data_IF_730732126172
#
_entry.id   IF_730732126172
#
_cell.length_a   1.000
_cell.length_b   1.000
_cell.length_c   1.000
_cell.angle_alpha   90.00
_cell.angle_beta   90.00
_cell.angle_gamma   90.00
#
_symmetry.space_group_name_H-M   'P 1'
#
loop_
_entity.id
_entity.type
_entity.pdbx_description
1 polymer ?
#
# COMPACT_ATOMS: atom_id res chain seq x y z
N UNK A 1 -18.37 -9.08 -0.50
CA UNK A 1 -17.60 -8.64 0.50
C UNK A 1 -15.75 -9.04 -0.91
N UNK A 2 -14.91 -8.24 -0.95
CA UNK A 2 -13.88 -8.53 -1.11
C UNK A 2 -12.67 -9.33 -0.06
N UNK A 3 -12.57 -10.45 -0.41
CA UNK A 3 -11.60 -10.58 0.77
C UNK A 3 -10.04 -10.99 0.68
N UNK A 4 -9.62 -9.84 1.28
CA UNK A 4 -7.76 -9.67 1.30
C UNK A 4 -6.83 -10.27 2.16
N UNK A 5 -6.25 -11.25 1.29
CA UNK A 5 -5.01 -12.11 2.13
C UNK A 5 -3.92 -11.14 2.34
N UNK A 6 -4.42 -10.94 4.02
CA UNK A 6 -3.45 -10.20 4.47
C UNK A 6 -1.85 -10.69 4.67
N UNK A 7 -1.80 -12.38 4.98
CA UNK A 7 -0.81 -12.83 5.16
C UNK A 7 -0.11 -12.69 3.91
N UNK A 8 -1.09 -12.65 2.26
CA UNK A 8 -0.07 -12.51 1.26
C UNK A 8 1.11 -11.17 1.53
N UNK A 9 0.04 -10.40 1.89
CA UNK A 9 0.77 -8.76 1.70
C UNK A 9 2.04 -8.57 2.91
N UNK A 10 2.06 -8.92 3.70
CA UNK A 10 2.76 -9.03 4.84
C UNK A 10 3.93 -9.89 4.49
N UNK A 11 3.35 -10.97 3.37
CA UNK A 11 4.89 -11.47 2.77
C UNK A 11 5.97 -10.80 1.75
N UNK A 12 4.56 -9.91 0.92
CA UNK A 12 5.22 -8.83 0.09
C UNK A 12 6.29 -7.56 0.90
N UNK A 13 5.85 -7.13 1.81
CA UNK A 13 6.57 -6.52 2.74
C UNK A 13 7.97 -6.88 2.98
N UNK A 14 7.72 -8.09 3.76
CA UNK A 14 9.53 -8.74 3.62
C UNK A 14 9.53 -9.34 2.92
N UNK A 15 9.48 -9.57 2.18
CA UNK A 15 10.36 -10.33 1.12
C UNK A 15 10.59 -8.43 0.16
N UNK A 16 10.06 -7.58 0.25
CA UNK A 16 11.00 -6.30 0.06
C UNK A 16 12.00 -6.02 0.84
N UNK A 17 12.05 -6.30 1.86
CA UNK A 17 13.10 -5.90 2.78
C UNK A 17 13.92 -6.69 3.56
N UNK A 18 14.01 -7.79 2.38
CA UNK A 18 15.01 -8.40 2.51
C UNK A 18 16.39 -8.03 1.81
N UNK A 19 15.82 -7.52 0.63
CA UNK A 19 17.22 -6.34 -0.36
C UNK A 19 17.09 -5.34 -0.03
N UNK A 20 16.24 -4.74 0.79
CA UNK A 20 16.52 -3.37 1.40
C UNK A 20 15.99 -3.07 2.57
N UNK A 21 16.61 -1.46 3.30
CA UNK A 21 16.42 -1.71 5.04
C UNK A 21 14.96 -0.92 5.26
N UNK A 22 14.32 -0.50 4.24
CA UNK A 22 13.36 0.61 4.23
C UNK A 22 12.90 0.10 2.97
N UNK A 23 11.42 0.51 2.76
CA UNK A 23 10.32 0.64 2.20
C UNK A 23 9.23 1.56 1.89
N UNK A 24 8.65 2.78 1.10
CA UNK A 24 7.62 3.53 1.55
C UNK A 24 6.29 2.81 0.47
N UNK A 25 5.60 3.04 1.28
CA UNK A 25 4.13 2.58 0.71
C UNK A 25 3.87 2.27 -0.66
N UNK A 26 4.28 3.79 -1.14
CA UNK A 26 3.86 4.38 -2.70
C UNK A 26 4.92 3.39 -3.65
N UNK A 27 6.29 3.36 -2.95
CA UNK A 27 7.29 2.36 -4.00
C UNK A 27 6.84 1.05 -3.62
N UNK A 28 6.02 1.00 -2.80
CA UNK A 28 5.50 -0.85 -3.02
C UNK A 28 4.23 -0.93 -3.54
N UNK A 29 3.23 -0.27 -3.58
CA UNK A 29 1.94 -0.05 -4.35
C UNK A 29 2.49 0.05 -6.23
N UNK A 30 4.11 0.65 -6.28
CA UNK A 30 4.14 0.25 -7.53
C UNK A 30 5.26 -0.59 -7.95
N UNK A 31 6.22 -1.54 -6.82
CA UNK A 31 6.09 -3.02 -7.45
C UNK A 31 5.07 -3.90 -7.54
N UNK A 32 3.96 -3.59 -6.51
CA UNK A 32 2.84 -4.60 -6.32
C UNK A 32 1.56 -3.64 -6.66
N UNK A 33 1.53 -3.36 -7.85
CA UNK A 33 0.01 -2.45 -8.13
C UNK A 33 -1.09 -2.93 -7.50
N UNK A 34 -2.21 -2.65 -7.31
CA UNK A 34 -3.50 -2.75 -6.28
C UNK A 34 -4.04 -3.79 -6.81
N UNK A 35 -4.49 -4.94 -6.79
CA UNK A 35 -5.40 -5.37 -7.91
C UNK A 35 -6.86 -5.07 -7.23
N UNK A 36 -7.41 -4.87 -6.20
CA UNK A 36 -8.10 -4.54 -5.34
C UNK A 36 -8.19 -2.92 -4.58
N UNK A 37 -7.87 -2.39 -4.94
CA UNK A 37 -7.78 -0.92 -4.81
C UNK A 37 -7.75 -0.57 -3.46
N UNK A 38 -8.29 0.37 -3.31
CA UNK A 38 -8.60 1.21 -1.93
C UNK A 38 -8.61 0.00 -1.18
N UNK A 39 -9.23 -1.40 -0.91
CA UNK A 39 -9.50 -2.18 -0.61
C UNK A 39 -7.67 -2.82 0.32
N UNK A 40 -7.05 -2.91 -0.35
CA UNK A 40 -5.73 -3.44 -0.09
C UNK A 40 -5.22 -2.46 0.45
N UNK A 41 -5.07 -0.66 -0.12
CA UNK A 41 -4.45 0.13 0.23
C UNK A 41 -4.60 0.09 2.21
N UNK A 42 -6.11 0.25 2.35
CA UNK A 42 -6.96 0.47 3.51
C UNK A 42 -5.52 -1.05 4.34
N UNK A 43 -6.04 -2.06 4.21
CA UNK A 43 -5.08 -3.38 4.51
C UNK A 43 -3.91 -3.07 4.76
N UNK A 44 -3.09 -2.28 4.14
CA UNK A 44 -1.66 -1.97 4.42
C UNK A 44 -1.19 -0.86 5.02
N UNK A 45 -2.71 -0.34 5.78
CA UNK A 45 -2.45 1.02 6.26
C UNK A 45 -2.98 0.84 7.72
N UNK A 46 -3.14 -0.69 7.72
CA UNK A 46 -3.62 -1.28 9.32
C UNK A 46 -2.58 -2.03 9.42
N UNK A 47 -1.53 -2.66 8.65
CA UNK A 47 -0.49 -3.69 8.83
C UNK A 47 0.24 -2.63 9.28
N UNK A 48 0.81 -1.45 8.73
CA UNK A 48 1.29 -0.96 9.21
C UNK A 48 0.90 -0.36 10.61
N UNK A 49 0.16 0.26 10.87
CA UNK A 49 -0.14 0.48 12.21
C UNK A 49 -0.49 -0.17 13.55
N UNK A 50 -0.36 -1.57 13.28
CA UNK A 50 0.11 -2.40 13.93
C UNK A 50 1.30 -3.00 14.14
N UNK A 51 2.09 -2.87 13.19
CA UNK A 51 3.30 -3.13 13.49
C UNK A 51 4.37 -1.98 13.95
N UNK A 52 5.16 -2.11 14.78
CA UNK A 52 6.43 -1.63 15.62
C UNK A 52 7.31 -1.18 14.58
N UNK A 53 7.42 -2.15 13.45
CA UNK A 53 8.40 -1.71 12.31
C UNK A 53 7.89 -0.25 11.05
N UNK A 54 7.25 0.24 11.32
CA UNK A 54 6.93 1.27 10.45
C UNK A 54 6.54 2.62 11.08
N UNK A 55 7.44 3.11 10.30
CA UNK A 55 7.42 4.58 10.42
C UNK A 55 6.38 6.11 9.10
N UNK A 56 5.82 6.85 10.06
CA UNK A 56 5.03 7.43 9.94
C UNK A 56 5.73 9.34 9.08
N UNK A 57 6.42 9.18 8.34
CA UNK A 57 6.31 10.88 8.00
C UNK A 57 5.46 11.58 7.60
N UNK A 58 5.12 12.41 9.16
CA UNK A 58 4.03 14.04 8.79
C UNK A 58 4.56 14.63 7.82
N UNK A 59 5.73 14.98 7.68
CA UNK A 59 6.44 16.11 7.03
C UNK A 59 5.87 15.77 5.25
N UNK A 60 5.86 14.92 4.79
CA UNK A 60 5.88 14.36 3.52
C UNK A 60 4.45 13.68 3.14
N UNK A 61 3.91 13.91 2.36
CA UNK A 61 2.89 13.27 1.69
C UNK A 61 3.52 12.61 0.26
N UNK A 62 2.79 11.52 0.23
CA UNK A 62 2.74 9.87 -1.03
C UNK A 62 1.25 10.65 -1.49
N UNK A 63 1.63 10.02 -2.99
CA UNK A 63 0.68 9.87 -4.03
C UNK A 63 0.34 8.63 -4.02
N UNK A 64 -0.76 7.92 -4.19
CA UNK A 64 -1.14 6.66 -4.10
C UNK A 64 -1.97 6.57 -5.45
N UNK A 65 -1.70 6.03 -7.07
CA UNK A 65 -2.85 5.74 -7.76
C UNK A 65 -3.19 4.30 -7.99
N UNK A 66 -4.03 3.94 -8.91
CA UNK A 66 -4.69 2.53 -8.68
C UNK A 66 -5.72 2.51 -9.61
N UNK A 67 -5.69 1.83 -10.27
CA UNK A 67 -7.01 0.94 -11.72
C UNK A 67 -8.04 0.83 -10.90
N UNK A 68 -9.48 1.33 -10.98
CA UNK A 68 -10.94 0.92 -10.53
C UNK A 68 -12.07 1.23 -11.72
N UNK A 69 -12.57 -0.33 -11.62
CA UNK A 69 -13.99 -0.10 -12.37
C UNK A 69 -14.88 0.78 -12.24
N UNK A 70 -15.36 1.68 -13.67
CA UNK A 70 -16.35 2.79 -12.98
C UNK A 70 -17.82 2.44 -13.26
N UNK A 71 -18.47 3.00 -13.06
CA UNK A 71 -19.75 2.36 -12.91
C UNK A 71 -20.22 2.28 -14.40
N UNK A 72 -19.68 2.75 -15.66
CA UNK A 72 -19.84 2.60 -17.44
C UNK A 72 -18.59 1.17 -17.49
N UNK A 73 -18.09 0.41 -16.74
CA UNK A 73 -17.04 -0.84 -17.07
C UNK A 73 -16.06 -0.66 -17.34
N UNK A 74 -15.86 1.13 -17.49
CA UNK A 74 -14.47 2.09 -18.30
C UNK A 74 -13.53 1.97 -16.98
N UNK A 75 -12.73 1.49 -17.09
CA UNK A 75 -11.20 1.84 -15.89
C UNK A 75 -10.99 3.48 -15.59
N UNK A 76 -11.11 3.38 -14.49
CA UNK A 76 -11.00 5.08 -13.63
C UNK A 76 -9.89 5.01 -12.86
N UNK A 77 -8.85 5.70 -13.13
CA UNK A 77 -7.47 6.15 -12.32
C UNK A 77 -8.23 6.85 -10.98
N UNK A 78 -7.94 5.80 -9.71
CA UNK A 78 -8.21 7.01 -8.47
C UNK A 78 -6.91 6.93 -8.14
N UNK A 79 -6.70 8.11 -7.54
CA UNK A 79 -5.46 7.97 -6.37
C UNK A 79 -5.89 9.24 -4.75
N UNK A 80 -5.05 8.31 -3.90
CA UNK A 80 -5.26 8.79 -2.40
C UNK A 80 -3.89 10.08 -2.34
N UNK A 81 -3.88 11.14 -1.53
CA UNK A 81 -2.71 11.53 -1.00
C UNK A 81 -3.02 11.36 0.54
N UNK A 82 -1.43 10.84 1.26
CA UNK A 82 -1.76 10.67 2.69
C UNK A 82 0.39 11.06 3.23
N UNK A 83 0.36 10.94 4.41
CA UNK A 83 1.56 10.80 4.98
C UNK A 83 2.61 9.32 4.39
N UNK A 84 3.82 10.13 4.44
CA UNK A 84 4.64 8.87 3.40
C UNK A 84 4.70 8.14 5.16
N UNK A 85 4.31 7.00 4.14
CA UNK A 85 4.30 5.83 5.50
C UNK A 85 5.75 4.48 4.82
N UNK A 86 6.37 4.14 6.09
CA UNK A 86 7.60 4.00 5.60
C UNK A 86 7.69 2.10 6.63
N UNK A 87 7.81 1.48 5.48
CA UNK A 87 8.16 0.19 6.13
C UNK A 87 9.64 -0.13 6.47
N UNK A 88 10.19 -0.73 7.82
CA UNK A 88 11.33 -0.95 8.03
C UNK A 88 11.59 -2.08 8.33
N UNK A 89 13.13 -2.82 8.34
CA UNK A 89 13.54 -4.08 8.63
C UNK A 89 13.05 -4.34 10.05
#
# INVERSE_FOLDING_TARGET
QVVIDKERMMRHIRHVLQDRSQITLGALCQLHPLRHGLAELVTYLELAGKSSRTVVDEDATETITWQSAGADGKQILKRVRLPRVIFVR
#
